data_IF_594392399413
#
_entry.id   IF_594392399413
#
_cell.length_a   1.000
_cell.length_b   1.000
_cell.length_c   1.000
_cell.angle_alpha   90.00
_cell.angle_beta   90.00
_cell.angle_gamma   90.00
#
_symmetry.space_group_name_H-M   'P 1'
#
loop_
_entity.id
_entity.type
_entity.pdbx_description
1 polymer ?
#
# COMPACT_ATOMS: atom_id res chain seq x y z
N UNK A 1 -25.52 -23.77 60.12
CA UNK A 1 -25.25 -22.44 59.37
C UNK A 1 -25.65 -22.10 58.54
N UNK A 2 -26.45 -20.66 58.40
CA UNK A 2 -27.18 -20.44 57.21
C UNK A 2 -26.83 -20.35 55.51
N UNK A 3 -27.40 -21.86 54.99
CA UNK A 3 -27.42 -21.51 53.30
C UNK A 3 -27.71 -20.69 52.89
N UNK A 4 -27.10 -19.48 52.36
CA UNK A 4 -27.92 -18.42 51.93
C UNK A 4 -28.05 -18.59 50.70
N UNK A 5 -28.95 -18.82 49.58
CA UNK A 5 -29.37 -18.46 48.09
C UNK A 5 -28.98 -17.54 47.88
N UNK A 6 -28.54 -17.83 46.63
CA UNK A 6 -27.67 -16.51 46.15
C UNK A 6 -28.37 -16.52 44.66
N UNK A 7 -28.99 -15.43 43.97
CA UNK A 7 -29.62 -15.45 42.97
C UNK A 7 -29.50 -14.39 42.18
N UNK A 8 -28.97 -14.34 40.74
CA UNK A 8 -28.62 -13.46 39.72
C UNK A 8 -29.65 -13.16 38.41
N UNK A 9 -30.10 -12.56 38.18
CA UNK A 9 -31.11 -12.23 37.32
C UNK A 9 -30.78 -11.18 36.46
N UNK A 10 -30.49 -11.61 34.93
CA UNK A 10 -30.60 -10.81 33.44
C UNK A 10 -31.88 -11.07 32.78
N UNK A 11 -31.90 -9.83 32.08
CA UNK A 11 -32.60 -10.08 30.70
C UNK A 11 -32.05 -8.96 29.53
N UNK A 12 -32.66 -9.84 28.32
CA UNK A 12 -31.85 -10.02 27.21
C UNK A 12 -30.70 -10.84 26.67
N UNK A 13 -29.89 -10.96 26.38
CA UNK A 13 -28.60 -10.61 27.69
C UNK A 13 -28.81 -11.37 28.87
N UNK A 14 -29.79 -12.55 28.77
CA UNK A 14 -30.76 -13.17 29.84
C UNK A 14 -29.30 -14.25 30.80
N UNK A 15 -28.94 -13.99 31.90
CA UNK A 15 -28.30 -14.88 32.39
C UNK A 15 -28.61 -15.00 33.61
N UNK A 16 -29.27 -16.25 34.22
CA UNK A 16 -29.91 -16.94 35.48
C UNK A 16 -28.78 -17.70 36.39
N UNK A 17 -28.09 -17.24 37.30
CA UNK A 17 -27.36 -18.18 38.31
C UNK A 17 -27.79 -18.13 39.67
N UNK A 18 -28.00 -19.30 40.33
CA UNK A 18 -28.56 -19.75 40.89
C UNK A 18 -27.72 -20.34 42.15
N UNK A 19 -26.93 -19.94 43.42
CA UNK A 19 -26.29 -20.87 43.77
C UNK A 19 -26.46 -21.15 45.11
N UNK A 20 -26.62 -22.56 45.84
CA UNK A 20 -27.50 -22.64 46.98
C UNK A 20 -27.85 -24.54 47.08
N UNK A 21 -28.21 -24.83 48.13
CA UNK A 21 -28.61 -25.97 48.63
C UNK A 21 -29.75 -26.49 46.60
N UNK A 22 -29.01 -27.60 46.69
CA UNK A 22 -29.10 -28.38 45.62
C UNK A 22 -31.11 -28.71 45.11
N UNK A 23 -31.73 -28.48 45.91
CA UNK A 23 -33.24 -28.30 45.75
C UNK A 23 -34.04 -26.76 45.77
N UNK A 24 -33.74 -26.02 46.35
CA UNK A 24 -34.18 -24.77 46.17
C UNK A 24 -33.45 -23.97 44.84
N UNK A 25 -32.23 -24.51 44.30
CA UNK A 25 -31.98 -24.55 42.81
C UNK A 25 -32.74 -24.98 41.66
N UNK A 26 -32.96 -26.07 41.88
CA UNK A 26 -34.41 -26.74 41.10
C UNK A 26 -35.60 -26.30 41.43
N UNK A 27 -36.07 -25.45 41.87
CA UNK A 27 -37.64 -24.90 42.20
C UNK A 27 -37.02 -23.37 42.00
N UNK A 28 -36.10 -22.74 42.24
CA UNK A 28 -36.16 -21.75 41.60
C UNK A 28 -35.73 -21.66 39.84
N UNK A 29 -34.93 -22.90 39.27
CA UNK A 29 -34.61 -23.05 37.73
C UNK A 29 -36.44 -23.11 37.38
N UNK A 30 -36.65 -23.99 38.01
CA UNK A 30 -38.50 -24.65 37.48
C UNK A 30 -39.63 -22.94 37.62
N UNK A 31 -39.48 -22.30 38.64
CA UNK A 31 -39.79 -21.15 38.77
C UNK A 31 -39.46 -19.76 37.28
N UNK A 32 -37.82 -19.73 37.34
CA UNK A 32 -37.46 -19.33 36.12
C UNK A 32 -37.90 -19.78 34.80
N UNK A 33 -38.18 -20.66 34.46
CA UNK A 33 -38.74 -21.45 33.28
C UNK A 33 -39.53 -21.15 32.54
N UNK A 34 -40.90 -21.83 34.02
CA UNK A 34 -41.99 -21.56 33.92
C UNK A 34 -43.17 -20.08 33.98
N UNK A 35 -42.22 -19.24 34.25
CA UNK A 35 -42.43 -17.49 34.80
C UNK A 35 -42.29 -16.42 34.59
N UNK A 36 -40.76 -16.48 34.53
CA UNK A 36 -39.67 -15.70 34.28
C UNK A 36 -39.30 -15.47 32.99
N UNK A 37 -39.28 -16.65 32.24
CA UNK A 37 -38.66 -17.09 31.05
C UNK A 37 -39.88 -16.11 29.82
N UNK A 38 -40.90 -16.82 29.99
CA UNK A 38 -42.00 -16.51 29.23
C UNK A 38 -42.33 -15.24 29.37
N UNK A 39 -42.27 -14.31 30.43
CA UNK A 39 -42.68 -12.76 30.34
C UNK A 39 -41.53 -12.53 30.25
N UNK A 40 -40.53 -12.58 29.89
CA UNK A 40 -39.01 -11.30 29.71
C UNK A 40 -39.27 -11.80 27.95
N UNK A 41 -39.17 -13.05 27.59
CA UNK A 41 -40.08 -12.81 26.13
C UNK A 41 -40.87 -12.25 25.38
N UNK A 42 -41.89 -12.46 25.89
CA UNK A 42 -43.11 -11.63 25.62
C UNK A 42 -42.93 -9.98 25.54
N UNK A 43 -42.39 -9.44 27.23
CA UNK A 43 -41.65 -8.52 26.55
C UNK A 43 -40.76 -8.06 25.99
N UNK A 44 -39.55 -8.85 25.32
CA UNK A 44 -38.87 -8.70 24.72
C UNK A 44 -39.35 -8.61 22.82
N UNK A 45 -40.52 -9.66 22.71
CA UNK A 45 -41.09 -9.45 21.36
C UNK A 45 -42.24 -8.21 21.48
N UNK A 46 -42.64 -7.63 22.54
CA UNK A 46 -43.42 -6.41 23.00
C UNK A 46 -42.67 -4.89 22.29
N UNK A 47 -41.48 -4.83 22.78
CA UNK A 47 -40.39 -3.84 22.78
C UNK A 47 -40.03 -4.74 21.17
N UNK A 48 -39.48 -5.31 20.54
CA UNK A 48 -39.52 -5.82 18.64
C UNK A 48 -40.82 -4.94 18.19
N UNK A 49 -41.89 -5.23 18.54
CA UNK A 49 -43.13 -4.63 18.04
C UNK A 49 -43.89 -3.87 17.74
N UNK A 50 -42.99 -2.70 18.88
CA UNK A 50 -43.25 -1.03 18.82
C UNK A 50 -42.54 -0.94 17.60
N UNK A 51 -41.17 -1.31 17.69
CA UNK A 51 -40.33 -0.41 16.67
C UNK A 51 -41.01 -0.87 15.14
N UNK A 52 -42.03 -1.84 15.04
CA UNK A 52 -42.85 -2.01 13.22
C UNK A 52 -44.14 -1.49 13.04
N UNK A 53 -43.93 0.03 13.54
CA UNK A 53 -45.22 0.65 13.27
C UNK A 53 -44.79 1.55 12.33
N UNK A 54 -45.06 1.59 11.10
CA UNK A 54 -44.59 2.48 10.32
C UNK A 54 -45.54 3.86 10.09
N UNK A 55 -45.37 4.94 10.54
CA UNK A 55 -45.82 6.28 10.72
C UNK A 55 -47.54 6.48 10.26
N UNK A 56 -48.51 5.99 10.83
CA UNK A 56 -49.48 6.58 10.32
C UNK A 56 -49.66 8.45 9.88
N UNK A 57 -49.50 8.82 8.99
CA UNK A 57 -49.35 9.78 8.40
C UNK A 57 -51.12 10.16 8.28
N UNK A 58 -51.66 11.05 9.61
CA UNK A 58 -52.69 11.94 9.62
C UNK A 58 -52.14 13.27 8.74
N UNK A 59 -53.13 12.91 7.54
CA UNK A 59 -53.85 13.53 6.62
C UNK A 59 -54.95 15.08 7.07
N UNK A 60 -54.19 15.81 7.52
CA UNK A 60 -54.74 17.12 7.93
C UNK A 60 -54.77 17.98 6.47
N UNK A 61 -55.60 17.65 5.91
CA UNK A 61 -56.39 19.31 5.00
C UNK A 61 -55.67 20.50 4.92
N UNK A 62 -55.36 20.35 3.18
CA UNK A 62 -54.23 21.46 2.98
C UNK A 62 -55.76 22.30 2.43
N UNK A 63 -55.24 23.90 2.62
CA UNK A 63 -55.90 24.58 1.59
C UNK A 63 -55.06 24.86 0.32
N UNK A 64 -55.77 24.92 -0.60
CA UNK A 64 -54.77 25.70 -1.42
C UNK A 64 -54.73 26.98 -1.89
N UNK A 65 -53.08 27.51 -2.03
CA UNK A 65 -53.01 28.18 -3.12
C UNK A 65 -51.84 28.87 -3.65
N UNK A 66 -51.77 28.58 -5.48
CA UNK A 66 -50.60 29.11 -5.56
C UNK A 66 -50.50 30.34 -5.63
N UNK A 67 -49.09 31.24 -5.70
CA UNK A 67 -48.95 32.19 -6.56
C UNK A 67 -47.14 32.52 -6.22
N UNK A 68 -46.87 32.70 -7.57
CA UNK A 68 -45.06 33.08 -7.36
C UNK A 68 -44.39 34.38 -6.26
N UNK A 69 -42.97 33.87 -5.96
CA UNK A 69 -42.17 34.32 -5.98
C UNK A 69 -40.92 33.69 -5.29
N UNK A 70 -39.71 34.61 -6.28
CA UNK A 70 -38.10 34.17 -5.91
C UNK A 70 -38.34 35.06 -4.26
N UNK A 71 -37.20 34.69 -3.51
CA UNK A 71 -36.03 35.34 -3.45
C UNK A 71 -34.97 33.71 -2.97
N UNK A 72 -33.90 33.98 -3.66
CA UNK A 72 -32.95 34.58 -3.56
C UNK A 72 -32.12 34.05 -1.90
N UNK A 73 -30.71 33.84 -1.86
CA UNK A 73 -29.47 32.94 -1.43
C UNK A 73 -29.68 32.87 -0.02
N UNK A 74 -29.36 31.95 0.55
CA UNK A 74 -28.55 31.63 1.61
C UNK A 74 -28.30 29.69 2.10
N UNK A 75 -27.54 29.40 1.91
CA UNK A 75 -26.94 28.35 3.35
C UNK A 75 -27.36 27.06 3.06
N UNK A 76 -27.15 26.41 1.81
CA UNK A 76 -26.81 24.78 1.72
C UNK A 76 -25.87 24.09 2.20
N UNK A 77 -25.87 23.72 3.59
CA UNK A 77 -25.22 22.58 4.30
C UNK A 77 -25.76 21.72 3.37
N UNK A 78 -24.41 20.65 2.96
CA UNK A 78 -24.52 19.51 2.16
C UNK A 78 -25.16 18.45 3.01
N UNK A 79 -26.37 18.08 3.06
CA UNK A 79 -26.92 17.17 3.74
C UNK A 79 -25.77 15.79 3.13
N UNK A 80 -25.34 15.22 3.92
CA UNK A 80 -24.27 14.14 4.39
C UNK A 80 -25.66 12.84 4.22
N UNK A 81 -25.58 12.13 3.46
CA UNK A 81 -26.64 11.11 3.05
C UNK A 81 -26.56 10.12 4.42
N UNK A 82 -26.74 9.89 5.55
CA UNK A 82 -26.85 8.67 6.56
C UNK A 82 -26.67 7.39 5.65
N UNK A 83 -25.44 7.34 5.58
CA UNK A 83 -25.14 5.82 4.51
C UNK A 83 -25.25 5.00 5.27
N UNK A 84 -26.26 3.89 4.85
CA UNK A 84 -26.71 2.90 5.95
C UNK A 84 -25.99 1.90 5.49
N UNK A 85 -24.39 1.57 6.10
CA UNK A 85 -23.43 1.26 5.62
C UNK A 85 -23.48 -0.56 6.33
N UNK A 86 -24.56 -0.63 6.78
CA UNK A 86 -25.33 -1.84 7.14
C UNK A 86 -25.69 -3.13 6.02
N UNK A 87 -26.66 -2.42 4.85
CA UNK A 87 -26.35 -3.32 3.65
C UNK A 87 -25.57 -3.04 2.42
N UNK A 88 -24.30 -2.63 2.59
CA UNK A 88 -22.80 -2.77 2.23
C UNK A 88 -22.27 -3.53 2.06
N UNK A 89 -21.43 -3.88 1.44
CA UNK A 89 -20.25 -4.82 1.74
C UNK A 89 -18.90 -3.84 1.34
N UNK A 90 -17.85 -3.83 2.26
CA UNK A 90 -16.36 -3.41 2.15
C UNK A 90 -16.06 -3.22 0.50
N UNK A 91 -15.60 -4.42 -0.18
CA UNK A 91 -15.83 -4.65 -1.64
C UNK A 91 -16.54 -3.47 -2.21
N UNK A 92 -17.80 -3.34 -2.39
CA UNK A 92 -18.92 -2.53 -2.77
C UNK A 92 -18.60 -0.90 -2.32
N UNK A 93 -18.19 -0.84 -1.25
CA UNK A 93 -17.39 0.88 -0.45
C UNK A 93 -16.64 0.82 -1.58
N UNK A 94 -15.39 0.32 -1.69
CA UNK A 94 -14.07 0.55 -2.22
C UNK A 94 -14.08 0.77 -3.61
N UNK A 95 -15.44 0.19 -4.03
CA UNK A 95 -15.73 0.13 -5.44
C UNK A 95 -15.53 1.82 -5.91
N UNK A 96 -16.47 2.31 -4.98
CA UNK A 96 -16.83 3.90 -5.04
C UNK A 96 -15.29 4.67 -5.43
N UNK A 97 -13.88 4.14 -5.20
CA UNK A 97 -12.67 4.73 -4.80
C UNK A 97 -11.74 4.59 -5.80
N UNK A 98 -12.52 3.74 -6.46
CA UNK A 98 -11.24 3.12 -7.82
C UNK A 98 -10.08 2.64 -7.32
N UNK A 99 -9.09 3.02 -7.60
CA UNK A 99 -7.93 2.07 -7.92
C UNK A 99 -7.17 2.35 -6.45
N UNK A 100 -7.67 2.24 -5.40
CA UNK A 100 -7.17 2.24 -3.86
C UNK A 100 -5.29 1.65 -4.09
N UNK A 101 -4.49 2.36 -3.54
CA UNK A 101 -2.87 1.89 -2.89
C UNK A 101 -3.58 0.94 -1.57
N UNK A 102 -2.06 0.07 -1.39
CA UNK A 102 -2.40 -0.88 0.00
C UNK A 102 -2.75 -0.08 1.44
N UNK A 103 -1.98 1.09 1.67
CA UNK A 103 -2.14 1.94 2.30
C UNK A 103 -3.65 2.25 2.47
N UNK A 104 -3.93 2.96 1.46
CA UNK A 104 -5.40 3.51 1.09
C UNK A 104 -6.61 2.52 1.42
N UNK A 105 -6.33 1.92 0.88
CA UNK A 105 -7.13 0.23 0.99
C UNK A 105 -7.21 0.43 2.55
N UNK A 106 -6.27 -0.10 3.36
CA UNK A 106 -6.26 0.17 4.97
C UNK A 106 -7.08 0.80 5.57
N UNK A 107 -6.74 2.18 5.43
CA UNK A 107 -7.52 3.39 5.48
C UNK A 107 -9.25 3.08 5.95
N UNK A 108 -9.32 3.15 4.01
CA UNK A 108 -10.86 3.12 3.92
C UNK A 108 -11.36 1.82 4.65
N UNK A 109 -10.72 0.75 4.47
CA UNK A 109 -11.13 -0.52 5.10
C UNK A 109 -11.81 -0.27 6.65
N UNK A 110 -10.76 0.42 7.36
CA UNK A 110 -10.73 0.82 8.87
C UNK A 110 -11.72 2.04 9.45
N UNK A 111 -12.17 2.97 8.33
CA UNK A 111 -12.79 3.91 8.40
C UNK A 111 -14.45 3.33 8.22
N UNK A 112 -14.31 2.01 7.17
CA UNK A 112 -15.49 1.01 6.77
C UNK A 112 -15.95 0.52 8.52
N UNK A 113 -15.07 -0.02 8.66
CA UNK A 113 -15.07 -0.88 9.88
C UNK A 113 -15.51 -0.07 11.12
N UNK A 114 -15.67 0.99 11.19
CA UNK A 114 -15.09 2.01 12.55
C UNK A 114 -16.93 2.35 12.66
N UNK A 115 -17.46 2.99 11.02
CA UNK A 115 -19.10 3.24 10.85
C UNK A 115 -19.56 2.23 10.89
N UNK A 116 -19.59 0.80 10.40
CA UNK A 116 -20.09 -0.19 10.13
C UNK A 116 -20.27 -1.22 11.66
N UNK A 117 -19.35 -1.20 12.74
CA UNK A 117 -19.39 -1.99 13.80
C UNK A 117 -19.06 -1.00 15.32
N UNK A 118 -18.60 0.19 15.32
CA UNK A 118 -18.38 1.56 16.01
C UNK A 118 -17.25 0.86 16.66
N UNK A 119 -16.15 0.13 16.08
CA UNK A 119 -14.72 -0.02 16.84
C UNK A 119 -13.98 1.04 16.64
N UNK A 120 -14.04 2.09 17.12
CA UNK A 120 -12.65 3.20 17.20
C UNK A 120 -11.21 2.29 17.10
N UNK A 121 -10.76 1.28 17.52
CA UNK A 121 -9.15 0.24 16.90
C UNK A 121 -9.27 -1.00 16.31
N UNK A 122 -8.54 -1.16 15.37
CA UNK A 122 -8.23 -2.15 14.96
C UNK A 122 -6.62 -2.75 15.12
N UNK A 123 -6.74 -3.65 14.66
CA UNK A 123 -4.79 -4.39 14.84
C UNK A 123 -4.98 -5.14 13.26
N UNK A 124 -3.61 -5.64 13.76
CA UNK A 124 -3.17 -6.11 12.60
C UNK A 124 -3.76 -7.19 12.00
N UNK A 125 -4.44 -8.08 12.83
CA UNK A 125 -5.58 -9.21 12.35
C UNK A 125 -6.63 -8.36 11.77
N UNK A 126 -7.26 -7.72 12.29
CA UNK A 126 -8.52 -7.00 11.80
C UNK A 126 -8.14 -6.40 10.00
N UNK A 127 -6.75 -5.72 10.25
CA UNK A 127 -6.00 -5.49 8.35
C UNK A 127 -6.39 -6.87 7.58
N UNK A 128 -6.05 -8.09 8.31
CA UNK A 128 -6.13 -9.29 7.37
C UNK A 128 -7.34 -9.74 7.18
N UNK A 129 -8.27 -9.47 8.10
CA UNK A 129 -9.73 -9.82 7.88
C UNK A 129 -9.98 -8.93 6.54
N UNK A 130 -9.74 -7.69 6.69
CA UNK A 130 -10.11 -6.29 5.50
C UNK A 130 -9.99 -6.81 4.23
N UNK A 131 -8.68 -7.52 3.72
CA UNK A 131 -8.45 -8.16 2.91
C UNK A 131 -8.77 -9.28 2.25
N UNK A 132 -9.15 -10.25 3.36
CA UNK A 132 -10.37 -11.13 2.77
C UNK A 132 -11.78 -10.81 2.62
N UNK A 133 -12.22 -10.14 3.20
CA UNK A 133 -13.69 -9.24 3.08
C UNK A 133 -13.42 -8.73 1.78
N UNK A 134 -12.53 -8.19 1.45
CA UNK A 134 -12.23 -7.53 0.16
C UNK A 134 -11.93 -8.18 -1.14
N UNK A 135 -11.76 -9.49 -0.80
CA UNK A 135 -11.14 -10.73 -2.01
C UNK A 135 -10.08 -9.80 -2.23
N UNK A 136 -9.33 -9.54 -1.62
CA UNK A 136 -7.92 -8.58 -2.13
C UNK A 136 -6.71 -9.56 -1.77
N UNK A 137 -5.67 -9.90 -2.69
CA UNK A 137 -4.54 -10.69 -2.90
C UNK A 137 -3.56 -9.83 -0.93
N UNK A 138 -3.47 -10.54 -0.15
CA UNK A 138 -2.99 -10.07 1.18
C UNK A 138 -1.32 -9.99 0.66
N UNK A 139 -1.20 -8.42 1.18
CA UNK A 139 0.32 -7.95 0.97
C UNK A 139 1.66 -9.05 1.73
N UNK A 140 2.38 -8.72 1.22
CA UNK A 140 3.70 -9.34 1.53
C UNK A 140 3.90 -9.03 2.91
N UNK A 141 3.60 -7.77 3.40
CA UNK A 141 4.12 -7.39 4.86
C UNK A 141 2.80 -6.13 4.90
N UNK A 142 1.74 -6.42 6.15
CA UNK A 142 0.66 -5.70 6.28
C UNK A 142 1.17 -4.75 6.96
N UNK A 143 1.96 -5.07 8.01
CA UNK A 143 2.72 -4.13 8.89
C UNK A 143 3.56 -2.88 8.60
N UNK A 144 3.59 -3.03 7.13
CA UNK A 144 3.87 -1.65 6.66
C UNK A 144 3.59 -0.74 6.19
N UNK A 145 1.84 -1.42 5.91
CA UNK A 145 0.91 -0.57 5.56
C UNK A 145 0.10 0.76 6.54
N UNK A 146 0.29 -0.01 7.52
CA UNK A 146 -0.08 0.53 9.20
C UNK A 146 1.03 1.09 9.61
N UNK A 147 2.41 0.94 9.43
CA UNK A 147 3.55 2.37 9.81
C UNK A 147 4.04 3.61 8.72
N UNK A 148 3.31 3.27 7.56
CA UNK A 148 3.05 3.71 7.05
C UNK A 148 2.13 4.69 6.99
N UNK A 149 0.87 4.54 7.31
CA UNK A 149 -0.18 5.42 7.37
C UNK A 149 0.11 6.25 9.07
N UNK A 150 1.10 5.84 10.28
CA UNK A 150 1.00 6.04 11.25
C UNK A 150 2.00 7.51 11.05
N UNK A 151 3.66 7.49 9.88
CA UNK A 151 4.40 8.45 9.94
C UNK A 151 3.45 9.42 8.52
N UNK A 152 2.18 9.23 7.81
CA UNK A 152 1.60 10.10 7.19
C UNK A 152 0.91 11.11 8.76
N UNK A 153 0.35 9.94 9.46
CA UNK A 153 -0.53 10.91 10.72
C UNK A 153 -2.14 10.56 10.28
N UNK A 154 -2.02 9.83 9.96
CA UNK A 154 -3.32 9.39 9.68
C UNK A 154 -4.12 8.04 10.79
N UNK A 155 -3.25 7.51 10.67
CA UNK A 155 -3.93 6.79 11.95
C UNK A 155 -2.67 6.42 13.25
N UNK A 156 -3.19 6.81 14.30
CA UNK A 156 -2.23 6.83 15.66
C UNK A 156 -2.39 5.39 16.54
N UNK A 157 -1.40 5.37 17.09
CA UNK A 157 -1.15 3.85 18.42
C UNK A 157 -2.98 4.15 19.12
N UNK A 158 -3.19 3.36 19.73
CA UNK A 158 -4.61 3.23 20.23
C UNK A 158 -4.27 2.71 21.56
N UNK A 159 -4.70 3.04 22.61
CA UNK A 159 -4.42 2.46 23.90
C UNK A 159 -5.31 0.66 23.43
N UNK A 160 -4.42 -0.25 24.00
CA UNK A 160 -5.05 -1.84 24.12
C UNK A 160 -6.39 -1.76 24.86
N UNK A 161 -7.51 -2.07 24.24
CA UNK A 161 -8.64 -2.80 25.03
C UNK A 161 -8.53 -3.99 25.90
N UNK A 162 -9.28 -4.36 26.94
CA UNK A 162 -8.48 -4.73 28.25
C UNK A 162 -8.90 -6.46 28.02
N UNK A 163 -9.20 -6.45 26.91
CA UNK A 163 -9.87 -8.41 26.72
C UNK A 163 -9.36 -9.11 25.62
N UNK A 164 -8.38 -8.35 24.79
CA UNK A 164 -7.57 -8.73 23.70
C UNK A 164 -6.51 -8.99 23.66
N UNK A 165 -5.30 -9.91 23.05
CA UNK A 165 -4.51 -10.37 22.65
C UNK A 165 -3.21 -9.55 22.48
N UNK A 166 -2.16 -9.91 22.97
CA UNK A 166 -1.10 -8.70 22.75
C UNK A 166 -0.33 -8.79 21.12
N UNK A 167 -0.99 -7.29 21.06
CA UNK A 167 -0.32 -6.92 19.63
C UNK A 167 -0.67 -4.98 19.76
N UNK A 168 0.00 -4.46 18.50
CA UNK A 168 -0.17 -2.80 18.06
C UNK A 168 -1.86 -3.02 17.60
N UNK A 169 -2.29 -1.82 18.51
CA UNK A 169 -3.49 -1.09 18.25
C UNK A 169 -3.33 -0.22 17.55
N UNK A 170 -4.18 0.45 16.76
CA UNK A 170 -3.73 1.27 16.11
C UNK A 170 -5.43 2.21 15.61
N UNK A 171 -5.77 3.07 15.98
CA UNK A 171 -7.16 4.11 15.47
C UNK A 171 -6.86 5.42 14.43
N UNK A 172 -8.25 5.82 13.93
CA UNK A 172 -8.09 6.94 12.59
C UNK A 172 -7.83 8.51 13.82
N UNK A 173 -6.94 8.63 12.96
CA UNK A 173 -6.71 10.52 13.05
C UNK A 173 -7.98 11.34 12.79
N UNK A 174 -8.11 12.49 12.74
CA UNK A 174 -8.77 13.20 12.00
C UNK A 174 -8.47 13.78 10.79
N UNK A 175 -7.17 13.51 10.84
CA UNK A 175 -6.43 13.76 9.55
C UNK A 175 -7.01 12.36 8.85
N UNK A 176 -6.67 10.93 8.92
CA UNK A 176 -7.13 10.11 8.50
C UNK A 176 -8.44 10.07 7.83
N UNK A 177 -9.67 10.43 9.00
CA UNK A 177 -10.63 10.69 8.43
C UNK A 177 -11.24 11.83 7.30
N UNK A 178 -10.84 12.51 7.40
CA UNK A 178 -10.45 14.29 6.40
C UNK A 178 -10.07 13.45 5.57
N UNK A 179 -8.83 12.76 5.12
CA UNK A 179 -7.97 12.36 4.35
C UNK A 179 -9.47 11.43 3.06
N UNK A 180 -9.88 10.63 4.27
CA UNK A 180 -10.98 9.39 3.32
C UNK A 180 -12.45 10.25 2.97
N UNK A 181 -13.00 11.44 3.39
CA UNK A 181 -13.97 11.94 3.17
C UNK A 181 -13.74 12.85 2.02
N UNK A 182 -12.51 13.53 1.71
CA UNK A 182 -11.80 14.48 0.69
C UNK A 182 -11.31 14.05 -0.34
N UNK A 183 -11.62 12.45 -0.37
CA UNK A 183 -10.81 11.15 -1.20
C UNK A 183 -11.54 11.59 -2.79
N UNK A 184 -10.72 12.63 -4.03
CA UNK A 184 -11.36 11.80 -5.03
C UNK A 184 -10.82 11.07 -5.63
N UNK A 185 -11.60 10.19 -6.19
CA UNK A 185 -11.15 8.77 -6.95
C UNK A 185 -10.05 9.44 -7.86
N UNK A 186 -8.86 8.79 -8.25
CA UNK A 186 -8.24 9.30 -9.40
C UNK A 186 -9.60 8.09 -10.51
N UNK A 187 -10.34 8.49 -11.49
CA UNK A 187 -10.70 8.46 -12.01
C UNK A 187 -10.68 7.23 -12.69
N UNK A 188 -11.65 6.39 -13.18
CA UNK A 188 -11.35 4.74 -13.54
C UNK A 188 -10.56 5.18 -14.88
N UNK A 189 -9.46 5.34 -15.19
CA UNK A 189 -8.57 5.06 -15.96
C UNK A 189 -8.93 3.02 -16.32
N UNK A 190 -9.94 2.95 -16.60
CA UNK A 190 -10.35 1.40 -17.12
C UNK A 190 -9.27 1.25 -18.68
N UNK A 191 -7.98 1.59 -18.83
CA UNK A 191 -6.99 0.48 -19.13
C UNK A 191 -6.16 -0.36 -18.10
N UNK A 192 -6.79 -1.92 -18.26
CA UNK A 192 -6.36 -2.99 -18.15
C UNK A 192 -4.90 -2.86 -17.72
N UNK A 193 -4.06 -3.00 -16.34
CA UNK A 193 -3.12 -2.81 -16.21
C UNK A 193 -2.24 -3.99 -17.19
N UNK A 194 -1.83 -3.84 -18.07
CA UNK A 194 -0.82 -4.50 -18.77
C UNK A 194 0.50 -4.47 -18.12
N UNK A 195 0.81 -5.97 -17.85
CA UNK A 195 1.77 -6.44 -17.13
C UNK A 195 3.05 -5.15 -16.99
N UNK A 196 2.79 -4.54 -16.39
CA UNK A 196 4.04 -3.65 -15.72
C UNK A 196 5.14 -2.90 -16.89
N UNK A 197 4.67 -2.74 -17.70
CA UNK A 197 5.29 -1.86 -18.75
C UNK A 197 6.36 -1.14 -18.43
N UNK A 198 7.58 -1.64 -18.11
CA UNK A 198 8.70 -1.08 -17.02
C UNK A 198 8.29 0.27 -17.74
N UNK A 199 8.16 1.28 -16.87
CA UNK A 199 7.89 2.40 -16.90
C UNK A 199 8.66 3.11 -17.97
N UNK A 200 8.27 3.91 -19.14
CA UNK A 200 9.20 4.27 -19.97
C UNK A 200 10.34 4.79 -19.29
N UNK A 201 11.62 4.63 -19.52
CA UNK A 201 12.61 5.03 -18.93
C UNK A 201 12.75 6.26 -19.64
N UNK A 202 12.83 7.30 -18.14
CA UNK A 202 13.03 8.48 -18.30
C UNK A 202 14.72 8.31 -18.76
N UNK A 203 14.58 8.76 -20.04
CA UNK A 203 15.31 8.80 -20.88
C UNK A 203 17.13 8.64 -19.69
N UNK A 204 17.93 7.70 -20.01
CA UNK A 204 19.12 8.19 -19.22
C UNK A 204 19.84 9.09 -19.12
N UNK A 205 20.21 10.38 -18.02
CA UNK A 205 20.93 11.78 -18.05
C UNK A 205 21.99 11.05 -18.58
N UNK A 206 22.70 10.47 -19.88
CA UNK A 206 23.81 10.42 -20.62
C UNK A 206 24.31 11.60 -20.55
N UNK A 207 25.63 11.63 -20.05
CA UNK A 207 26.79 12.69 -20.15
C UNK A 207 26.64 13.37 -21.31
N UNK A 208 26.51 14.68 -21.77
CA UNK A 208 26.49 15.58 -23.09
C UNK A 208 27.87 14.58 -23.69
N UNK A 209 29.08 14.27 -22.91
CA UNK A 209 30.32 14.31 -23.59
C UNK A 209 30.16 13.03 -24.35
N UNK A 210 29.04 11.79 -24.11
CA UNK A 210 29.09 10.32 -24.43
C UNK A 210 27.89 10.28 -25.43
N UNK A 211 27.45 10.94 -25.87
CA UNK A 211 25.76 11.29 -26.37
C UNK A 211 26.26 11.39 -27.67
N UNK A 212 27.40 12.12 -27.57
CA UNK A 212 27.70 12.01 -29.22
C UNK A 212 28.88 11.34 -30.11
N UNK A 213 29.38 10.71 -28.72
CA UNK A 213 30.48 9.39 -29.58
C UNK A 213 29.68 8.51 -30.51
N UNK A 214 30.43 8.13 -31.76
CA UNK A 214 29.69 7.74 -32.58
C UNK A 214 31.60 6.12 -32.57
N UNK A 215 30.97 5.26 -33.54
CA UNK A 215 31.61 3.83 -33.80
C UNK A 215 32.94 4.52 -34.60
N UNK A 216 32.43 5.50 -35.59
CA UNK A 216 33.60 6.13 -36.27
C UNK A 216 34.51 6.96 -35.73
N UNK A 217 34.08 7.79 -35.02
CA UNK A 217 34.73 8.33 -33.77
C UNK A 217 36.02 7.81 -33.02
N UNK A 218 35.67 6.61 -32.65
CA UNK A 218 36.69 5.33 -32.15
C UNK A 218 37.45 4.82 -33.35
N UNK A 219 39.21 4.37 -33.10
CA UNK A 219 39.55 4.05 -33.72
C UNK A 219 39.55 2.35 -33.78
N UNK A 220 38.24 1.42 -33.95
CA UNK A 220 37.93 0.65 -33.36
C UNK A 220 38.22 -0.75 -34.20
N UNK A 221 39.29 -0.32 -35.28
CA UNK A 221 39.94 -0.78 -35.94
C UNK A 221 41.79 -1.40 -34.93
N UNK A 222 41.78 -0.62 -34.27
CA UNK A 222 43.04 -1.01 -33.32
C UNK A 222 43.24 -1.38 -32.03
N UNK A 223 41.38 -2.25 -32.04
CA UNK A 223 41.08 -2.83 -30.84
C UNK A 223 40.52 -4.08 -30.88
N UNK A 224 40.64 -5.09 -30.41
CA UNK A 224 39.85 -6.28 -30.55
C UNK A 224 38.48 -6.09 -30.45
N UNK A 225 37.37 -6.29 -31.52
CA UNK A 225 35.93 -6.34 -31.42
C UNK A 225 35.21 -6.63 -30.20
N UNK A 226 34.39 -6.12 -29.37
CA UNK A 226 33.82 -5.60 -27.92
C UNK A 226 33.06 -6.62 -27.66
N UNK A 227 32.70 -7.27 -29.20
CA UNK A 227 31.21 -8.69 -29.14
C UNK A 227 31.86 -10.11 -29.19
N UNK A 228 33.05 -9.62 -29.41
CA UNK A 228 33.72 -10.88 -29.29
C UNK A 228 34.31 -11.90 -27.84
N UNK A 229 34.37 -10.89 -26.86
CA UNK A 229 34.12 -11.36 -25.47
C UNK A 229 33.14 -11.82 -24.93
N UNK A 230 33.51 -12.82 -24.55
CA UNK A 230 32.07 -13.59 -23.81
C UNK A 230 31.45 -13.39 -22.08
N UNK A 231 32.73 -12.50 -22.02
CA UNK A 231 32.72 -12.17 -19.91
C UNK A 231 32.26 -10.61 -19.98
N UNK A 232 31.10 -10.30 -19.30
CA UNK A 232 30.81 -9.44 -19.13
C UNK A 232 31.62 -8.44 -18.65
N UNK A 233 32.48 -8.86 -17.82
CA UNK A 233 33.88 -8.23 -17.69
C UNK A 233 34.97 -7.13 -18.55
N UNK A 234 35.28 -8.35 -19.00
CA UNK A 234 35.95 -8.17 -20.37
C UNK A 234 35.31 -6.89 -21.45
N UNK A 235 34.28 -6.99 -21.81
CA UNK A 235 33.35 -6.30 -22.59
C UNK A 235 33.40 -4.89 -22.08
N UNK A 236 32.78 -4.48 -20.62
CA UNK A 236 33.00 -3.27 -20.42
C UNK A 236 34.50 -2.63 -19.70
N UNK A 237 35.37 -3.60 -19.27
CA UNK A 237 36.46 -2.66 -19.12
C UNK A 237 36.78 -2.25 -20.53
N UNK A 238 37.04 -3.14 -21.52
CA UNK A 238 37.67 -3.00 -22.94
C UNK A 238 36.83 -1.53 -23.82
N UNK A 239 35.47 -1.18 -23.54
CA UNK A 239 34.75 -0.32 -24.36
C UNK A 239 35.13 0.96 -23.66
N UNK A 240 35.39 1.15 -22.34
CA UNK A 240 35.77 1.77 -21.31
C UNK A 240 37.19 2.28 -21.32
N UNK A 241 37.89 0.94 -21.87
CA UNK A 241 39.59 1.11 -22.45
C UNK A 241 39.76 1.89 -23.77
N UNK A 242 38.68 1.95 -25.02
CA UNK A 242 38.99 2.37 -25.79
C UNK A 242 39.15 3.63 -25.51
N UNK A 243 37.59 4.02 -25.31
CA UNK A 243 37.03 5.34 -25.10
C UNK A 243 38.03 5.96 -24.44
N UNK A 244 38.52 5.67 -23.32
CA UNK A 244 39.47 6.31 -22.84
C UNK A 244 41.13 6.45 -23.20
N UNK A 245 41.58 5.50 -23.84
CA UNK A 245 42.78 5.41 -24.50
C UNK A 245 42.53 6.44 -26.18
N UNK A 246 41.34 6.13 -26.57
CA UNK A 246 41.17 8.02 -27.78
C UNK A 246 40.70 9.05 -27.00
N UNK A 247 40.48 9.16 -25.87
CA UNK A 247 40.67 10.70 -25.28
C UNK A 247 39.00 10.89 -25.22
N UNK A 248 38.71 10.40 -25.23
CA UNK A 248 36.96 10.95 -25.68
C UNK A 248 36.33 10.84 -24.38
N UNK A 249 36.62 10.41 -23.35
CA UNK A 249 36.52 10.48 -22.01
C UNK A 249 36.85 10.02 -20.68
N UNK A 250 37.28 10.23 -19.27
CA UNK A 250 38.11 9.97 -18.82
C UNK A 250 36.95 9.30 -17.22
N UNK A 251 35.66 9.52 -17.49
CA UNK A 251 35.04 9.62 -16.47
C UNK A 251 33.32 8.71 -16.59
N UNK A 252 33.13 8.09 -16.42
CA UNK A 252 31.69 7.19 -16.88
C UNK A 252 31.35 6.69 -15.78
N UNK A 253 29.86 7.12 -16.02
CA UNK A 253 28.41 6.49 -15.18
C UNK A 253 27.87 5.07 -15.89
N UNK A 254 27.35 4.41 -15.04
CA UNK A 254 26.71 3.14 -15.50
C UNK A 254 26.00 3.63 -16.87
N UNK A 255 24.97 4.84 -17.03
CA UNK A 255 24.79 4.86 -18.25
C UNK A 255 24.87 5.49 -19.27
N UNK A 256 26.08 5.82 -19.26
CA UNK A 256 27.15 6.46 -20.60
C UNK A 256 27.62 4.92 -21.11
N UNK A 257 28.02 3.83 -19.93
CA UNK A 257 28.48 3.01 -20.35
C UNK A 257 27.66 1.84 -20.93
N UNK A 258 26.53 1.86 -20.48
CA UNK A 258 25.26 1.17 -21.44
C UNK A 258 25.14 1.62 -22.84
N UNK A 259 25.16 2.78 -22.18
CA UNK A 259 25.08 3.46 -24.11
C UNK A 259 26.24 3.58 -25.38
N UNK A 260 27.33 3.59 -24.68
CA UNK A 260 28.54 2.95 -24.94
C UNK A 260 28.52 1.46 -25.68
N UNK A 261 28.09 0.53 -25.04
CA UNK A 261 28.01 -0.88 -25.08
C UNK A 261 27.34 -1.27 -26.22
N UNK A 262 25.83 -0.75 -25.95
CA UNK A 262 24.62 -0.65 -26.89
C UNK A 262 24.94 0.22 -28.07
N UNK A 263 25.00 1.15 -27.98
CA UNK A 263 25.07 2.09 -29.44
C UNK A 263 26.13 1.73 -30.10
N UNK A 264 27.75 1.72 -29.52
CA UNK A 264 29.11 2.08 -30.23
C UNK A 264 29.01 0.79 -30.66
N UNK A 265 29.09 -0.33 -29.76
CA UNK A 265 29.66 -1.31 -29.92
C UNK A 265 28.63 -2.67 -29.87
N UNK A 266 27.30 -2.13 -30.16
CA UNK A 266 26.27 -3.00 -30.54
C UNK A 266 26.13 -4.33 -29.12
N UNK A 267 26.40 -4.71 -28.55
CA UNK A 267 26.57 -5.27 -27.31
C UNK A 267 25.23 -4.98 -26.12
N UNK A 268 24.37 -6.02 -26.13
CA UNK A 268 23.43 -5.99 -25.25
C UNK A 268 24.36 -5.72 -23.81
N UNK A 269 24.06 -4.78 -22.84
CA UNK A 269 24.03 -4.30 -21.72
C UNK A 269 22.87 -3.44 -20.94
N UNK A 270 23.06 -3.84 -19.44
CA UNK A 270 22.07 -3.79 -18.58
C UNK A 270 22.53 -2.82 -17.33
N UNK A 271 21.93 -2.55 -16.33
CA UNK A 271 22.51 -1.66 -15.00
C UNK A 271 22.82 -2.41 -14.31
N UNK A 272 22.39 -4.36 -14.63
CA UNK A 272 22.61 -5.00 -13.43
C UNK A 272 24.16 -5.63 -13.68
N UNK A 273 24.23 -5.95 -15.53
CA UNK A 273 25.39 -6.27 -15.95
C UNK A 273 27.17 -5.26 -15.69
N UNK A 274 26.56 -3.69 -16.04
CA UNK A 274 27.72 -2.87 -15.69
C UNK A 274 27.99 -2.65 -13.85
N UNK A 275 26.69 -2.78 -13.32
CA UNK A 275 26.77 -2.51 -11.87
C UNK A 275 27.45 -3.83 -11.31
N UNK A 276 27.44 -4.77 -11.75
CA UNK A 276 28.21 -6.13 -11.46
C UNK A 276 29.78 -6.33 -11.66
N UNK A 277 29.88 -5.34 -12.81
CA UNK A 277 31.63 -5.64 -13.11
C UNK A 277 32.14 -4.75 -12.00
N UNK A 278 31.23 -3.64 -11.87
CA UNK A 278 31.67 -2.39 -11.06
C UNK A 278 31.67 -3.00 -9.55
N UNK A 279 31.22 -3.66 -9.16
CA UNK A 279 30.79 -4.09 -7.62
C UNK A 279 31.83 -5.10 -7.24
N UNK A 280 32.34 -6.23 -7.99
CA UNK A 280 33.16 -7.14 -8.00
C UNK A 280 34.56 -6.79 -8.45
N UNK A 281 34.96 -5.63 -9.23
CA UNK A 281 36.02 -5.41 -9.59
C UNK A 281 36.59 -4.11 -8.87
N UNK A 282 35.89 -3.75 -7.67
CA UNK A 282 36.37 -2.37 -7.01
C UNK A 282 37.90 -1.80 -7.49
N UNK A 283 38.67 -2.85 -7.05
CA UNK A 283 39.74 -1.91 -7.17
C UNK A 283 40.43 -1.54 -9.11
N UNK A 284 39.51 -2.16 -9.90
CA UNK A 284 40.19 -1.57 -10.89
C UNK A 284 39.49 -0.29 -11.40
N UNK A 285 38.84 0.11 -10.31
CA UNK A 285 37.74 1.60 -10.85
C UNK A 285 38.12 2.67 -9.66
N UNK A 286 38.45 3.63 -10.13
CA UNK A 286 38.39 4.85 -9.02
C UNK A 286 36.40 5.18 -9.18
N UNK A 287 36.25 5.59 -7.91
CA UNK A 287 34.83 6.13 -7.92
C UNK A 287 34.78 7.48 -7.69
N UNK A 288 34.06 8.67 -7.97
CA UNK A 288 33.82 9.59 -7.59
C UNK A 288 31.87 9.77 -7.55
N UNK A 289 31.85 10.83 -6.75
CA UNK A 289 30.42 11.75 -7.05
C UNK A 289 30.05 12.54 -8.45
N UNK A 290 29.11 12.29 -8.86
CA UNK A 290 28.86 12.87 -10.17
C UNK A 290 28.70 14.26 -9.78
N UNK A 291 28.94 15.37 -10.31
CA UNK A 291 28.74 16.68 -9.98
C UNK A 291 27.36 17.36 -10.27
N UNK A 292 26.63 16.11 -11.25
CA UNK A 292 24.97 16.69 -11.76
C UNK A 292 24.23 15.94 -10.96
N UNK A 293 24.44 14.95 -9.98
CA UNK A 293 23.33 14.15 -9.45
C UNK A 293 24.12 13.58 -8.12
N UNK A 294 23.88 14.10 -6.89
CA UNK A 294 24.70 13.67 -5.28
C UNK A 294 24.35 12.28 -5.22
N UNK A 295 23.33 11.28 -5.94
CA UNK A 295 23.41 9.95 -5.46
C UNK A 295 24.32 9.24 -6.79
N UNK A 296 24.38 9.61 -8.11
CA UNK A 296 25.11 8.87 -9.13
C UNK A 296 26.99 9.05 -8.89
N UNK A 297 27.63 7.57 -8.92
CA UNK A 297 28.82 7.58 -9.00
C UNK A 297 29.31 7.59 -10.08
N UNK A 298 30.07 8.04 -10.30
CA UNK A 298 30.77 7.44 -12.34
C UNK A 298 32.79 7.22 -11.68
N UNK A 299 33.11 6.54 -12.50
CA UNK A 299 33.78 5.23 -12.50
C UNK A 299 35.04 5.87 -13.56
N UNK A 300 36.26 5.62 -13.04
CA UNK A 300 37.59 6.28 -13.96
C UNK A 300 38.23 4.67 -13.94
N UNK A 301 38.80 4.40 -14.74
CA UNK A 301 39.84 3.34 -15.38
C UNK A 301 40.98 3.56 -14.29
N UNK A 302 41.42 2.26 -13.65
CA UNK A 302 42.67 2.56 -12.75
C UNK A 302 44.03 1.86 -13.45
N UNK A 303 45.06 1.96 -13.16
CA UNK A 303 46.34 1.15 -14.23
C UNK A 303 46.01 -0.19 -14.39
N UNK A 304 45.69 -0.67 -13.25
CA UNK A 304 45.11 -2.05 -13.05
C UNK A 304 44.01 -2.72 -14.23
N UNK A 305 42.91 -1.90 -14.76
CA UNK A 305 42.30 -2.31 -15.86
C UNK A 305 42.81 -1.58 -16.63
N UNK A 306 43.42 -0.67 -17.49
CA UNK A 306 44.59 -0.74 -18.47
C UNK A 306 45.19 -1.41 -18.71
N UNK A 307 46.35 -2.02 -18.01
CA UNK A 307 46.77 -3.33 -18.36
C UNK A 307 45.89 -4.13 -18.54
N UNK A 308 44.92 -4.68 -17.77
CA UNK A 308 44.08 -6.08 -17.91
C UNK A 308 43.89 -5.86 -19.52
N UNK A 309 43.17 -4.84 -19.66
CA UNK A 309 42.64 -3.96 -21.21
C UNK A 309 43.51 -5.02 -22.21
N UNK A 310 45.37 -4.50 -21.88
CA UNK A 310 46.20 -4.28 -22.79
C UNK A 310 46.42 -6.13 -22.76
N UNK A 311 46.17 -6.90 -22.13
CA UNK A 311 46.61 -8.25 -21.83
C UNK A 311 45.31 -8.81 -22.93
N UNK A 312 44.26 -8.42 -22.66
CA UNK A 312 43.20 -8.96 -23.60
C UNK A 312 43.56 -9.07 -25.28
N UNK A 313 44.06 -7.11 -25.52
CA UNK A 313 44.52 -7.05 -26.97
C UNK A 313 45.96 -7.79 -27.11
N UNK A 314 46.84 -8.32 -26.65
CA UNK A 314 47.65 -9.07 -26.70
C UNK A 314 47.45 -10.50 -26.93
N UNK A 315 46.35 -10.86 -26.24
CA UNK A 315 46.02 -12.27 -26.16
C UNK A 315 45.00 -12.43 -27.45
N UNK A 316 44.21 -11.65 -28.21
CA UNK A 316 43.84 -11.95 -29.30
C UNK A 316 44.34 -11.48 -30.02
N UNK A 317 45.19 -11.12 -30.32
CA UNK A 317 46.31 -10.65 -31.22
C UNK A 317 47.55 -11.58 -31.83
N UNK A 318 47.68 -12.40 -30.63
CA UNK A 318 48.07 -14.23 -30.89
C UNK A 318 47.53 -15.29 -30.98
N UNK A 319 46.13 -14.96 -31.58
CA UNK A 319 45.44 -16.21 -32.26
C UNK A 319 44.91 -15.72 -33.22
#
# INVERSE_FOLDING_TARGET
MSEVLKLKYKVGGIEFEAEGPAEAVEQQRINFMNAVLPAAVDAMVRTQAVVERPPYIESVTQPVLLEAGMPDESGATPYQPENDFSRTSLASFLKKYGVLSEQDFVLFSAYFDEKKNGKKSFSIDDVKHYYAEARRAMPKNPSMSTFRLAEKGCIMDAPKPADVKSGNYYMLTNDGIAYVESYIPKGDSSEKKKPRSKAKKTAPKISEVYASINADDLNTKDYPAVKSFSSAKEQVIMAMYIVTNEGKGEWFTVEDVIHLLVNVFEVPADSDKVNGVFKRNRGMFASEKAADNTNALRKKLLSGAKDFAKSLIEAMSAK
#
